data_IF_456702059699
#
_entry.id   IF_456702059699
#
_cell.length_a   1.000
_cell.length_b   1.000
_cell.length_c   1.000
_cell.angle_alpha   90.00
_cell.angle_beta   90.00
_cell.angle_gamma   90.00
#
_symmetry.space_group_name_H-M   'P 1'
#
loop_
_entity.id
_entity.type
_entity.pdbx_description
1 polymer ?
#
# COMPACT_ATOMS: atom_id res chain seq x y z
N UNK A 1 -34.02 -44.21 0.98
CA UNK A 1 -32.98 -44.62 0.85
C UNK A 1 -32.47 -43.39 -0.76
N UNK A 2 -32.98 -42.87 -1.35
CA UNK A 2 -33.33 -42.40 -2.44
C UNK A 2 -32.59 -40.77 -2.38
N UNK A 3 -33.33 -40.38 -1.33
CA UNK A 3 -32.81 -38.92 -0.60
C UNK A 3 -31.30 -38.37 -0.40
N UNK A 4 -30.78 -39.87 0.40
CA UNK A 4 -28.69 -39.60 0.86
C UNK A 4 -28.01 -40.07 -0.85
N UNK A 5 -28.56 -40.08 -1.62
CA UNK A 5 -28.08 -40.48 -2.76
C UNK A 5 -28.04 -38.96 -3.77
N UNK A 6 -29.20 -37.94 -3.65
CA UNK A 6 -29.29 -36.78 -4.45
C UNK A 6 -28.62 -35.77 -3.19
N UNK A 7 -28.46 -36.08 -1.84
CA UNK A 7 -27.74 -34.91 -1.18
C UNK A 7 -26.71 -35.09 -1.30
N UNK A 8 -26.34 -36.57 -1.46
CA UNK A 8 -24.70 -36.96 -1.79
C UNK A 8 -24.08 -36.17 -3.23
N UNK A 9 -24.88 -36.33 -4.09
CA UNK A 9 -24.81 -35.68 -5.62
C UNK A 9 -24.83 -34.29 -5.69
N UNK A 10 -25.66 -33.56 -4.94
CA UNK A 10 -25.71 -32.15 -5.10
C UNK A 10 -24.61 -31.85 -4.07
N UNK A 11 -24.04 -32.28 -2.91
CA UNK A 11 -22.70 -31.75 -2.03
C UNK A 11 -21.74 -32.16 -2.41
N UNK A 12 -21.59 -32.46 -3.71
CA UNK A 12 -20.02 -33.15 -4.45
C UNK A 12 -19.84 -31.36 -5.65
N UNK A 13 -21.32 -30.87 -5.54
CA UNK A 13 -21.34 -29.83 -7.10
C UNK A 13 -20.90 -28.68 -6.40
N UNK A 14 -21.13 -28.28 -4.96
CA UNK A 14 -20.65 -26.60 -4.53
C UNK A 14 -19.07 -26.55 -3.62
N UNK A 15 -18.25 -26.55 -4.60
CA UNK A 15 -17.17 -25.84 -4.60
C UNK A 15 -17.10 -24.44 -4.59
N UNK A 16 -17.22 -23.79 -3.69
CA UNK A 16 -17.34 -22.19 -3.40
C UNK A 16 -15.82 -21.58 -4.47
N UNK A 17 -16.22 -20.92 -5.47
CA UNK A 17 -15.00 -20.47 -6.30
C UNK A 17 -15.20 -18.97 -5.57
N UNK A 18 -14.52 -18.95 -4.22
CA UNK A 18 -14.58 -17.30 -3.59
C UNK A 18 -13.07 -17.07 -3.41
N UNK A 19 -11.91 -18.19 -3.77
CA UNK A 19 -10.64 -18.00 -3.78
C UNK A 19 -10.19 -16.46 -4.57
N UNK A 20 -10.76 -16.44 -5.77
CA UNK A 20 -10.30 -14.82 -6.80
C UNK A 20 -10.82 -13.95 -6.43
N UNK A 21 -11.68 -13.43 -5.64
CA UNK A 21 -12.26 -12.22 -5.43
C UNK A 21 -11.09 -11.41 -4.37
N UNK A 22 -10.46 -12.44 -3.53
CA UNK A 22 -9.99 -11.68 -2.56
C UNK A 22 -8.74 -11.44 -2.94
N UNK A 23 -8.42 -11.31 -4.52
CA UNK A 23 -6.98 -10.94 -4.37
C UNK A 23 -7.20 -9.81 -5.33
N UNK A 24 -7.71 -9.68 -6.27
CA UNK A 24 -8.58 -8.18 -6.45
C UNK A 24 -8.97 -7.48 -5.84
N UNK A 25 -9.83 -7.64 -4.62
CA UNK A 25 -9.82 -6.65 -3.57
C UNK A 25 -8.63 -6.84 -2.71
N UNK A 26 -7.59 -6.97 -2.91
CA UNK A 26 -6.28 -6.87 -2.13
C UNK A 26 -5.43 -5.85 -3.15
N UNK A 27 -5.38 -6.32 -4.21
CA UNK A 27 -4.54 -5.24 -5.10
C UNK A 27 -5.51 -3.74 -5.26
N UNK A 28 -6.61 -3.88 -5.05
CA UNK A 28 -7.54 -2.85 -5.07
C UNK A 28 -6.83 -2.08 -3.71
N UNK A 29 -7.33 -2.49 -2.79
CA UNK A 29 -6.82 -1.73 -1.04
C UNK A 29 -5.35 -1.29 -1.43
N UNK A 30 -3.85 -2.19 -2.12
CA UNK A 30 -2.71 -1.73 -1.85
C UNK A 30 -2.48 -0.32 -2.69
N UNK A 31 -3.32 -0.20 -3.98
CA UNK A 31 -3.29 0.97 -5.05
C UNK A 31 -4.29 2.13 -3.98
N UNK A 32 -5.09 1.44 -3.15
CA UNK A 32 -5.48 2.99 -2.06
C UNK A 32 -4.49 3.35 -1.46
N UNK A 33 -3.82 2.65 -0.63
CA UNK A 33 -2.69 2.69 0.11
C UNK A 33 -1.40 3.49 -0.38
N UNK A 34 -1.25 3.15 -1.75
CA UNK A 34 -0.08 3.83 -2.31
C UNK A 34 -0.58 5.52 -2.44
N UNK A 35 -2.02 5.87 -3.00
CA UNK A 35 -2.54 6.79 -3.28
C UNK A 35 -2.60 7.47 -2.11
N UNK A 36 -2.89 7.04 -0.83
CA UNK A 36 -3.24 7.57 0.53
C UNK A 36 -1.09 7.79 0.71
N UNK A 37 -0.79 7.14 0.53
CA UNK A 37 0.93 7.38 1.05
C UNK A 37 1.51 8.76 -0.02
N UNK A 38 1.03 8.43 -1.31
CA UNK A 38 1.41 9.67 -1.92
C UNK A 38 0.58 11.49 -2.01
N UNK A 39 -0.31 11.20 -1.44
CA UNK A 39 -0.61 12.39 -1.07
C UNK A 39 -0.17 12.86 0.20
N UNK A 40 0.16 11.88 0.97
CA UNK A 40 1.05 12.58 2.20
C UNK A 40 2.50 12.83 1.49
N UNK A 41 3.04 12.07 0.77
CA UNK A 41 4.28 12.44 0.30
C UNK A 41 4.14 13.95 -0.44
N UNK A 42 3.35 14.03 -0.93
CA UNK A 42 2.94 15.52 -1.62
C UNK A 42 2.91 16.75 -0.96
N UNK A 43 1.94 16.59 0.25
CA UNK A 43 1.90 17.25 1.33
C UNK A 43 3.01 17.81 1.95
N UNK A 44 4.11 16.59 2.33
CA UNK A 44 5.04 16.68 3.16
C UNK A 44 6.38 17.61 2.07
N UNK A 45 6.02 17.21 0.62
CA UNK A 45 6.93 18.11 -0.04
C UNK A 45 6.46 19.56 0.02
N UNK A 46 5.23 20.18 -0.25
CA UNK A 46 4.41 21.04 -0.03
C UNK A 46 4.58 22.37 1.17
N UNK A 47 4.90 21.60 2.21
CA UNK A 47 5.06 22.16 3.62
C UNK A 47 6.91 22.27 3.61
N UNK A 48 7.83 21.66 3.47
CA UNK A 48 8.90 21.29 3.38
C UNK A 48 9.88 21.69 1.95
N UNK A 49 8.94 21.66 0.74
CA UNK A 49 9.99 22.16 -0.23
C UNK A 49 11.29 20.37 -0.18
N UNK A 50 10.93 19.53 -0.42
CA UNK A 50 11.19 18.07 -0.20
C UNK A 50 10.09 17.13 -0.17
N UNK A 51 11.02 15.66 -0.46
CA UNK A 51 10.27 14.81 -0.34
C UNK A 51 11.13 14.19 0.73
N UNK A 52 10.77 13.51 1.68
CA UNK A 52 11.17 12.82 2.93
C UNK A 52 12.23 11.98 2.88
N UNK A 53 13.02 11.51 2.72
CA UNK A 53 13.82 10.42 2.93
C UNK A 53 13.33 9.06 3.03
N UNK A 54 12.59 8.77 4.48
CA UNK A 54 11.91 7.62 4.63
C UNK A 54 10.37 7.58 4.75
N UNK A 55 9.17 7.00 4.43
CA UNK A 55 8.14 7.15 5.08
C UNK A 55 7.67 7.14 6.60
N UNK A 56 8.96 6.75 7.35
CA UNK A 56 8.53 6.87 8.99
C UNK A 56 9.02 8.30 9.03
N UNK A 57 8.97 9.60 8.21
CA UNK A 57 8.84 10.84 8.31
C UNK A 57 7.51 11.21 8.09
N UNK A 58 6.48 10.66 7.64
CA UNK A 58 5.50 10.86 7.26
C UNK A 58 4.57 10.80 8.84
N UNK A 59 4.70 9.89 9.63
CA UNK A 59 3.99 9.89 10.77
C UNK A 59 4.89 10.08 11.58
N UNK A 60 5.68 11.13 12.11
CA UNK A 60 6.79 12.13 13.00
C UNK A 60 5.35 12.84 13.47
N UNK A 61 5.79 13.08 14.57
CA UNK A 61 4.37 14.18 15.11
C UNK A 61 5.40 15.79 14.99
N UNK A 62 7.19 15.49 15.37
CA UNK A 62 7.88 16.80 15.04
C UNK A 62 8.66 16.65 13.91
N UNK A 63 9.09 17.94 13.45
CA UNK A 63 9.71 17.99 12.10
C UNK A 63 10.86 17.31 12.08
N UNK A 64 11.27 16.99 11.24
CA UNK A 64 12.53 15.61 10.73
C UNK A 64 13.82 17.17 10.95
N UNK A 65 14.87 16.12 11.57
CA UNK A 65 16.15 17.21 11.45
C UNK A 65 16.08 17.47 10.08
N UNK A 66 16.81 18.82 10.22
CA UNK A 66 17.24 19.31 8.74
C UNK A 66 16.25 19.79 7.91
N UNK A 67 14.79 20.43 8.35
CA UNK A 67 14.11 21.20 7.81
C UNK A 67 14.49 22.49 8.69
N UNK A 68 14.36 23.83 7.79
CA UNK A 68 15.00 24.92 8.32
C UNK A 68 13.75 25.36 9.41
N UNK A 69 14.53 26.62 9.87
CA UNK A 69 13.60 27.38 10.99
C UNK A 69 12.95 28.16 10.12
N UNK A 70 11.38 28.10 10.60
CA UNK A 70 10.30 28.67 9.61
C UNK A 70 9.45 28.21 8.97
N UNK A 71 10.01 26.69 8.48
CA UNK A 71 9.10 25.95 7.58
C UNK A 71 7.91 25.29 8.43
N UNK A 72 6.76 25.62 8.01
CA UNK A 72 5.49 25.18 8.68
C UNK A 72 5.31 23.75 9.17
N UNK A 73 5.24 22.81 9.69
CA UNK A 73 5.62 21.42 10.14
C UNK A 73 4.06 21.40 10.32
N UNK A 74 3.02 20.60 9.46
CA UNK A 74 1.60 20.25 9.82
C UNK A 74 1.50 18.99 9.89
N UNK A 75 2.65 18.02 10.53
CA UNK A 75 2.73 16.58 10.65
C UNK A 75 1.92 16.35 12.03
N UNK A 76 1.64 15.09 11.80
CA UNK A 76 1.88 13.50 11.12
C UNK A 76 0.77 13.49 9.82
N UNK A 77 1.65 13.58 8.61
CA UNK A 77 0.64 13.19 7.78
C UNK A 77 0.10 12.09 7.30
N UNK A 78 0.57 11.33 8.04
CA UNK A 78 -0.01 9.86 8.28
C UNK A 78 -0.43 9.51 9.71
N UNK A 79 -1.76 9.61 10.40
CA UNK A 79 -2.41 9.61 11.08
C UNK A 79 -2.04 8.12 12.29
N UNK A 80 -2.12 7.41 11.37
CA UNK A 80 -2.67 5.81 11.63
C UNK A 80 -1.42 4.96 11.61
N UNK A 81 -0.20 6.28 11.22
CA UNK A 81 1.33 5.33 11.00
C UNK A 81 1.60 4.48 9.53
N UNK A 82 2.25 3.73 9.44
CA UNK A 82 2.53 3.74 8.03
C UNK A 82 1.93 2.01 7.63
N UNK A 83 0.83 2.11 6.92
CA UNK A 83 0.34 0.96 6.33
C UNK A 83 0.94 0.02 5.88
N UNK A 84 0.51 -1.65 6.36
CA UNK A 84 0.81 -2.34 5.89
C UNK A 84 -0.10 -2.92 4.09
N UNK A 85 0.69 -3.69 3.80
CA UNK A 85 -0.03 -4.17 2.56
C UNK A 85 -0.89 -5.52 2.78
N UNK A 86 -1.79 -5.61 1.85
CA UNK A 86 -2.99 -6.68 1.82
C UNK A 86 -2.28 -7.94 2.31
N UNK A 87 -0.72 -8.14 2.07
CA UNK A 87 0.02 -9.78 2.25
C UNK A 87 0.68 -9.23 3.22
N UNK A 88 0.36 -8.20 4.05
CA UNK A 88 1.26 -8.17 5.61
C UNK A 88 2.59 -7.19 5.56
N UNK A 89 3.15 -6.66 4.66
CA UNK A 89 4.44 -6.64 4.05
C UNK A 89 4.58 -4.96 4.40
N UNK A 90 5.74 -4.83 4.73
CA UNK A 90 5.66 -2.85 4.36
C UNK A 90 5.94 -2.34 2.77
N UNK A 91 5.27 -1.13 2.51
CA UNK A 91 5.50 -0.68 1.15
C UNK A 91 7.21 -0.07 1.26
N UNK A 92 7.76 -0.63 0.25
CA UNK A 92 9.15 -0.24 -0.33
C UNK A 92 8.79 1.32 -0.90
N UNK A 93 9.80 2.80 -1.01
CA UNK A 93 9.43 4.20 -0.31
C UNK A 93 11.08 4.11 -1.43
N UNK A 94 11.39 4.97 -2.37
CA UNK A 94 12.58 5.39 -3.16
C UNK A 94 12.43 6.94 -3.22
N UNK A 95 13.36 7.98 -2.86
CA UNK A 95 13.29 9.40 -3.28
C UNK A 95 13.33 9.24 -4.15
N UNK A 96 14.57 8.81 -5.08
CA UNK A 96 15.02 9.40 -5.93
C UNK A 96 14.19 7.97 -7.06
N UNK A 97 13.36 8.58 -7.82
CA UNK A 97 12.67 7.95 -8.95
C UNK A 97 13.49 7.42 -9.77
N UNK A 98 13.30 6.26 -9.79
CA UNK A 98 14.10 5.21 -11.41
C UNK A 98 12.70 5.55 -12.08
N UNK A 99 11.65 5.41 -12.32
CA UNK A 99 10.50 5.09 -13.30
C UNK A 99 9.79 6.29 -13.60
N UNK A 100 8.83 7.25 -12.08
CA UNK A 100 8.73 8.07 -12.47
C UNK A 100 9.32 9.53 -11.91
N UNK A 101 9.15 10.82 -12.20
CA UNK A 101 9.95 12.23 -11.84
C UNK A 101 10.59 12.27 -10.60
N UNK A 102 9.20 11.96 -10.01
CA UNK A 102 9.23 12.46 -8.55
C UNK A 102 9.30 11.48 -7.03
N UNK A 103 9.01 10.56 -7.06
CA UNK A 103 9.02 9.36 -6.42
C UNK A 103 8.67 8.12 -6.40
N UNK A 104 8.96 7.09 -6.39
CA UNK A 104 8.97 5.39 -6.22
C UNK A 104 8.20 4.87 -5.22
N UNK A 105 7.31 4.14 -5.17
CA UNK A 105 6.64 3.89 -4.33
C UNK A 105 6.30 2.05 -4.71
N UNK A 106 6.30 1.30 -3.96
CA UNK A 106 5.76 -0.55 -4.24
C UNK A 106 5.94 -0.96 -3.13
N UNK A 107 4.15 -1.82 -3.47
CA UNK A 107 4.13 -3.10 -2.63
C UNK A 107 4.97 -4.44 -3.29
N UNK A 108 5.59 -5.11 -2.25
CA UNK A 108 6.26 -6.40 -3.18
C UNK A 108 5.07 -7.68 -3.45
N UNK A 109 3.61 -7.48 -3.84
CA UNK A 109 2.82 -8.33 -3.86
C UNK A 109 2.41 -9.03 -3.18
N UNK A 110 2.39 -10.36 -3.55
CA UNK A 110 1.91 -11.84 -2.69
C UNK A 110 3.21 -12.51 -2.31
N UNK A 111 4.02 -12.66 -3.28
CA UNK A 111 5.28 -13.36 -3.14
C UNK A 111 6.54 -12.69 -2.26
N UNK A 112 6.62 -11.19 -2.24
CA UNK A 112 7.76 -10.80 -1.51
C UNK A 112 8.38 -10.37 -2.14
N UNK A 113 8.88 -10.45 -3.23
CA UNK A 113 9.83 -10.20 -4.00
C UNK A 113 9.82 -9.26 -5.54
N UNK A 114 10.60 -7.82 -5.61
CA UNK A 114 10.09 -7.47 -6.78
C UNK A 114 9.67 -8.14 -7.90
N UNK A 115 8.45 -8.10 -8.72
CA UNK A 115 8.23 -9.16 -9.57
C UNK A 115 6.83 -8.56 -10.35
N UNK A 116 6.29 -9.25 -10.79
CA UNK A 116 5.07 -8.78 -11.75
C UNK A 116 3.58 -8.80 -11.00
N UNK A 117 3.54 -8.81 -9.94
CA UNK A 117 2.22 -9.09 -8.52
C UNK A 117 2.81 -7.68 -8.19
N UNK A 118 3.93 -7.02 -8.04
CA UNK A 118 4.23 -5.12 -7.40
C UNK A 118 2.84 -4.62 -7.67
N UNK A 119 2.68 -3.85 -6.19
CA UNK A 119 1.83 -3.10 -7.09
C UNK A 119 2.60 -1.68 -6.97
N UNK A 120 2.70 -0.69 -8.14
CA UNK A 120 3.42 0.36 -7.96
C UNK A 120 3.16 1.35 -8.55
N UNK A 121 3.67 2.75 -7.59
CA UNK A 121 2.76 4.28 -8.80
C UNK A 121 2.80 4.11 -10.24
N UNK A 122 3.78 3.64 -10.62
CA UNK A 122 4.30 4.30 -11.98
C UNK A 122 3.98 3.61 -13.13
N UNK A 123 2.87 2.60 -12.58
CA UNK A 123 2.12 1.56 -13.45
C UNK A 123 0.82 1.84 -13.35
#
# INVERSE_FOLDING_TARGET
MLVVIIIGMLAAMVVPRLVGRTEQAKIARAKSDLSAIGLALDLYELDIGRYPESLDELVAKDAPSGVAEGTTWNGPYLKKGLPKDPWGRSYEYQRQSQHNQDYDISSPGADGKPGSDDVTNWD
#
